data_IF_914741156639
#
_entry.id   IF_914741156639
#
_cell.length_a   1.000
_cell.length_b   1.000
_cell.length_c   1.000
_cell.angle_alpha   90.00
_cell.angle_beta   90.00
_cell.angle_gamma   90.00
#
_symmetry.space_group_name_H-M   'P 1'
#
loop_
_entity.id
_entity.type
_entity.pdbx_description
1 polymer ?
#
# COMPACT_ATOMS: atom_id res chain seq x y z
N UNK A 1 -1.44 23.35 -7.89
CA UNK A 1 -1.51 23.41 -6.42
C UNK A 1 -1.11 21.74 -6.00
N UNK A 2 -0.63 21.98 -5.01
CA UNK A 2 0.73 20.73 -3.89
C UNK A 2 0.21 20.55 -2.69
N UNK A 3 -0.74 19.95 -2.56
CA UNK A 3 -0.93 19.31 -0.97
C UNK A 3 0.17 18.98 -0.24
N UNK A 4 0.49 18.77 0.67
CA UNK A 4 1.34 18.42 1.63
C UNK A 4 0.69 17.37 2.66
N UNK A 5 1.21 16.29 2.98
CA UNK A 5 0.52 15.60 4.14
C UNK A 5 1.69 14.29 4.92
N UNK A 6 2.54 14.76 6.08
CA UNK A 6 3.31 13.93 6.65
C UNK A 6 2.51 12.93 7.90
N UNK A 7 2.65 11.72 7.78
CA UNK A 7 2.27 11.11 8.99
C UNK A 7 2.66 10.81 9.89
N UNK A 8 2.42 11.40 11.23
CA UNK A 8 3.13 10.82 12.34
C UNK A 8 2.81 10.25 13.44
N UNK A 9 1.68 9.15 12.85
CA UNK A 9 1.13 8.49 13.12
C UNK A 9 0.19 7.06 12.01
N UNK A 10 -0.26 6.04 12.44
CA UNK A 10 -1.55 5.55 11.27
C UNK A 10 -2.40 5.98 11.37
N UNK A 11 -3.06 6.28 10.05
CA UNK A 11 -4.60 7.30 9.64
C UNK A 11 -5.50 6.28 9.61
N UNK A 12 -6.79 6.01 10.28
CA UNK A 12 -7.74 5.55 9.72
C UNK A 12 -8.71 6.47 9.17
N UNK A 13 -9.16 6.69 7.60
CA UNK A 13 -10.16 7.05 7.41
C UNK A 13 -11.44 6.68 6.75
N UNK A 14 -12.75 6.43 7.40
CA UNK A 14 -13.91 6.01 7.00
C UNK A 14 -14.49 6.29 5.37
N UNK A 15 -14.05 6.84 5.15
CA UNK A 15 -14.36 7.53 3.69
C UNK A 15 -13.30 6.81 2.69
N UNK A 16 -13.36 7.48 1.52
CA UNK A 16 -12.90 7.14 0.39
C UNK A 16 -11.98 8.07 0.77
N UNK A 17 -10.38 7.81 -0.04
CA UNK A 17 -9.39 8.55 -0.07
C UNK A 17 -9.05 8.85 -1.69
N UNK A 18 -8.67 10.23 -1.87
CA UNK A 18 -8.81 10.49 -3.40
C UNK A 18 -7.75 11.58 -3.10
N UNK A 19 -6.55 11.07 -4.17
CA UNK A 19 -5.28 12.10 -4.06
C UNK A 19 -4.70 13.00 -5.60
N UNK A 20 -4.87 13.43 -5.32
CA UNK A 20 -4.93 14.53 -7.17
C UNK A 20 -3.35 15.55 -7.11
N UNK A 21 -3.47 16.01 -8.19
CA UNK A 21 -2.75 17.16 -8.65
C UNK A 21 -1.31 17.54 -8.06
N UNK A 22 -0.42 16.50 -8.01
CA UNK A 22 0.85 16.86 -7.22
C UNK A 22 0.96 16.25 -5.83
N UNK A 23 -0.24 15.72 -5.28
CA UNK A 23 -0.04 15.52 -3.65
C UNK A 23 1.39 14.67 -3.38
N UNK A 24 2.29 15.28 -2.21
CA UNK A 24 2.97 14.95 -1.85
C UNK A 24 2.64 13.85 -0.15
N UNK A 25 2.64 12.67 0.15
CA UNK A 25 2.39 11.98 1.18
C UNK A 25 4.01 11.62 1.52
N UNK A 26 4.25 12.22 2.79
CA UNK A 26 5.92 11.61 3.69
C UNK A 26 5.46 10.63 4.97
N UNK A 27 5.74 9.73 5.41
CA UNK A 27 6.72 9.80 6.83
C UNK A 27 7.37 10.49 7.62
N UNK A 28 6.67 10.86 8.96
CA UNK A 28 7.81 11.71 9.92
C UNK A 28 8.73 10.81 9.63
N UNK A 29 10.00 11.96 10.00
CA UNK A 29 11.43 10.94 10.37
C UNK A 29 11.51 10.22 11.40
N UNK A 30 10.34 10.52 12.70
CA UNK A 30 10.41 9.60 13.88
C UNK A 30 9.67 8.00 13.15
N UNK A 31 9.74 7.67 12.30
CA UNK A 31 9.27 6.34 11.92
C UNK A 31 10.39 5.55 11.89
N UNK A 32 12.02 6.35 11.03
CA UNK A 32 12.81 5.78 11.31
C UNK A 32 13.26 4.70 9.94
N UNK A 33 13.41 3.03 10.36
CA UNK A 33 13.64 2.29 9.56
C UNK A 33 12.01 1.64 9.34
N UNK A 34 11.15 1.94 10.35
CA UNK A 34 9.86 1.46 10.55
C UNK A 34 8.47 2.17 9.37
N UNK A 35 7.78 1.08 8.71
CA UNK A 35 6.94 1.35 7.36
C UNK A 35 5.99 1.78 8.42
N UNK A 36 4.86 3.24 7.43
CA UNK A 36 3.42 3.69 8.12
C UNK A 36 2.01 3.12 7.16
N UNK A 37 0.91 3.07 7.98
CA UNK A 37 0.11 2.44 7.10
C UNK A 37 -1.13 3.61 7.14
N UNK A 38 -1.90 3.78 6.11
CA UNK A 38 -3.51 4.02 5.77
C UNK A 38 -3.92 3.07 5.42
N UNK A 39 -4.94 3.42 6.58
CA UNK A 39 -6.01 2.45 6.24
C UNK A 39 -7.85 3.20 5.73
N UNK A 40 -8.22 3.06 5.13
CA UNK A 40 -9.78 3.17 4.44
C UNK A 40 -10.89 2.03 4.54
N UNK A 41 -11.84 2.38 4.91
CA UNK A 41 -13.17 1.45 4.56
C UNK A 41 -13.83 1.74 3.59
N UNK A 42 -13.66 3.23 2.97
CA UNK A 42 -13.83 3.16 1.49
C UNK A 42 -12.98 2.79 0.61
N UNK A 43 -12.55 3.43 -0.72
CA UNK A 43 -12.05 3.65 -2.05
C UNK A 43 -11.03 4.22 -1.78
N UNK A 44 -9.85 4.13 -2.62
CA UNK A 44 -8.59 4.78 -2.29
C UNK A 44 -8.24 4.87 -4.46
N UNK A 45 -8.44 6.55 -4.14
CA UNK A 45 -7.80 6.46 -5.87
C UNK A 45 -6.61 7.54 -5.88
N UNK A 46 -6.04 7.40 -6.85
CA UNK A 46 -4.46 7.79 -7.11
C UNK A 46 -4.79 8.43 -8.58
N UNK A 47 -4.95 9.60 -8.86
CA UNK A 47 -4.78 10.37 -9.83
C UNK A 47 -3.57 10.50 -10.42
N UNK A 48 -3.16 11.82 -10.60
CA UNK A 48 -1.82 12.33 -11.33
C UNK A 48 -0.95 12.43 -10.39
N UNK A 49 0.21 12.14 -10.66
CA UNK A 49 1.62 12.86 -10.32
C UNK A 49 1.44 13.01 -8.86
N UNK A 50 1.15 12.13 -8.13
CA UNK A 50 1.80 11.83 -6.55
C UNK A 50 2.75 11.18 -6.11
N UNK A 51 3.26 11.72 -4.94
CA UNK A 51 4.66 10.95 -5.22
C UNK A 51 4.44 10.93 -3.19
N UNK A 52 5.16 9.57 -3.06
CA UNK A 52 5.04 8.85 -1.87
C UNK A 52 6.85 8.69 -1.00
N UNK A 53 6.91 9.32 -0.08
CA UNK A 53 7.94 9.11 0.48
C UNK A 53 8.19 8.41 1.88
N UNK A 54 8.93 7.51 2.31
CA UNK A 54 9.48 6.94 3.66
C UNK A 54 10.12 7.92 4.52
N UNK A 55 10.39 7.69 5.62
CA UNK A 55 10.80 8.07 6.36
C UNK A 55 12.14 9.21 6.49
N UNK A 56 12.28 8.62 5.13
CA UNK A 56 14.24 8.83 5.12
C UNK A 56 14.94 7.88 5.27
N UNK A 57 14.54 7.03 5.77
CA UNK A 57 15.79 5.87 6.15
C UNK A 57 15.32 4.55 5.22
N UNK A 58 16.64 3.56 4.41
CA UNK A 58 15.89 2.81 4.02
C UNK A 58 15.33 1.58 4.67
N UNK A 59 14.16 1.14 3.32
CA UNK A 59 13.17 0.29 4.26
C UNK A 59 12.25 0.63 4.86
N UNK A 60 11.76 2.03 4.82
CA UNK A 60 10.78 2.91 4.95
C UNK A 60 9.56 2.91 4.33
N UNK A 61 8.13 2.70 4.05
CA UNK A 61 7.58 2.59 3.29
C UNK A 61 5.86 3.02 3.55
N UNK A 62 5.12 3.46 3.03
CA UNK A 62 3.90 3.69 2.87
C UNK A 62 3.03 2.63 2.61
N UNK A 63 2.03 2.01 3.24
CA UNK A 63 1.12 1.16 3.06
C UNK A 63 -0.35 1.82 2.44
N UNK A 64 -0.72 1.46 2.02
CA UNK A 64 -2.41 2.14 1.64
C UNK A 64 -2.98 0.87 1.71
N UNK A 65 -4.04 0.60 2.46
CA UNK A 65 -5.62 -0.82 3.03
C UNK A 65 -6.21 -0.25 2.69
N UNK A 66 -6.69 -0.57 2.06
CA UNK A 66 -8.46 -0.74 1.34
C UNK A 66 -9.42 -1.82 2.14
N UNK A 67 -10.46 -1.56 2.93
CA UNK A 67 -11.22 -2.87 3.64
C UNK A 67 -12.46 -2.74 2.43
N UNK A 68 -12.86 -1.86 1.48
CA UNK A 68 -13.56 -1.93 0.07
C UNK A 68 -13.66 -3.40 -0.56
N UNK A 69 -14.29 -4.57 -0.67
CA UNK A 69 -14.77 -5.55 -1.20
C UNK A 69 -14.92 -5.09 -2.99
N UNK A 70 -15.21 -4.30 -3.39
CA UNK A 70 -15.17 -3.85 -4.87
C UNK A 70 -14.24 -4.47 -5.70
N UNK A 71 -14.99 -5.65 -6.77
CA UNK A 71 -14.01 -6.17 -7.61
C UNK A 71 -14.47 -5.67 -9.24
N UNK A 72 -15.03 -4.60 -9.16
CA UNK A 72 -15.73 -4.18 -10.74
C UNK A 72 -14.45 -2.90 -11.03
N UNK A 73 -14.28 -3.02 -12.38
CA UNK A 73 -13.35 -2.62 -12.90
C UNK A 73 -13.37 -1.04 -13.53
N UNK A 74 -14.49 -0.61 -13.95
CA UNK A 74 -15.37 0.51 -13.57
C UNK A 74 -15.06 1.48 -12.20
N UNK A 75 -14.98 0.46 -11.11
CA UNK A 75 -14.93 0.97 -9.60
C UNK A 75 -14.60 0.32 -8.88
N UNK A 76 -12.81 0.01 -8.76
CA UNK A 76 -12.09 -0.83 -8.60
C UNK A 76 -12.12 -0.51 -6.49
N UNK A 77 -11.57 -1.22 -5.84
CA UNK A 77 -11.61 -0.82 -4.14
C UNK A 77 -10.27 0.16 -4.22
N UNK A 78 -8.95 -0.23 -5.15
CA UNK A 78 -8.09 0.76 -5.46
C UNK A 78 -7.47 1.20 -6.98
N UNK A 79 -7.85 2.59 -7.14
CA UNK A 79 -7.11 2.68 -8.79
C UNK A 79 -6.40 3.37 -8.76
N UNK A 80 -5.44 2.96 -9.61
CA UNK A 80 -4.20 4.26 -9.86
C UNK A 80 -4.06 4.65 -11.04
N UNK A 81 -4.51 5.95 -11.06
CA UNK A 81 -4.60 6.02 -12.60
C UNK A 81 -3.37 6.87 -13.22
N UNK A 82 -2.11 7.17 -13.20
CA UNK A 82 -1.19 8.01 -13.59
C UNK A 82 0.10 8.21 -12.46
N UNK A 83 0.70 7.83 -13.26
CA UNK A 83 2.20 8.30 -12.55
C UNK A 83 2.20 8.46 -11.08
N UNK A 84 2.11 6.95 -10.70
CA UNK A 84 2.56 6.70 -8.88
C UNK A 84 3.61 5.66 -8.91
N UNK A 85 4.20 6.75 -8.21
CA UNK A 85 6.39 6.23 -7.97
C UNK A 85 6.12 5.75 -6.42
N UNK A 86 6.62 4.38 -5.72
CA UNK A 86 7.17 4.17 -4.44
C UNK A 86 6.12 3.99 -3.90
N UNK A 87 4.90 2.99 -4.09
CA UNK A 87 3.74 2.45 -2.88
C UNK A 87 3.28 1.21 -2.53
N UNK A 88 2.91 0.63 -1.77
CA UNK A 88 2.30 -0.70 -1.12
C UNK A 88 0.89 -0.64 -1.08
N UNK A 89 0.11 -0.81 -2.08
CA UNK A 89 -1.05 -0.91 -2.05
C UNK A 89 -1.58 -2.45 -1.32
N UNK A 90 -2.79 -2.67 -0.51
CA UNK A 90 -3.13 -3.92 -0.08
C UNK A 90 -5.51 -3.85 -0.36
N UNK A 91 -5.85 -4.75 -1.34
CA UNK A 91 -6.88 -4.85 -1.02
C UNK A 91 -7.15 -6.18 -0.91
N UNK A 92 -6.85 -6.95 0.46
CA UNK A 92 -7.69 -8.58 0.69
C UNK A 92 -8.91 -8.69 -0.29
N UNK A 93 -9.86 -8.65 -0.59
CA UNK A 93 -11.53 -8.73 -0.79
C UNK A 93 -11.53 -7.71 -1.85
N UNK A 94 -10.82 -6.77 -2.52
CA UNK A 94 -11.16 -5.96 -3.38
C UNK A 94 -10.09 -5.98 -4.92
N UNK A 95 -10.65 -5.21 -6.15
CA UNK A 95 -9.78 -5.02 -7.03
C UNK A 95 -8.80 -3.91 -6.72
N UNK A 96 -7.91 -4.39 -7.58
CA UNK A 96 -6.65 -2.76 -7.30
C UNK A 96 -6.38 -3.21 -9.06
N UNK A 97 -6.23 -1.87 -9.56
CA UNK A 97 -6.58 -1.46 -11.04
C UNK A 97 -5.25 -0.33 -11.21
N UNK A 98 -4.66 -0.60 -11.88
CA UNK A 98 -3.63 0.08 -12.18
C UNK A 98 -3.17 0.70 -13.85
N UNK A 99 -3.38 1.64 -14.06
CA UNK A 99 -3.28 2.35 -15.59
C UNK A 99 -2.13 3.21 -15.63
N UNK A 100 -1.79 3.56 -17.14
CA UNK A 100 -0.94 4.33 -17.25
C UNK A 100 0.38 4.67 -16.97
N UNK A 101 1.11 3.75 -16.95
CA UNK A 101 2.71 3.53 -16.72
C UNK A 101 3.28 3.92 -15.10
N UNK A 102 1.97 3.33 -14.08
CA UNK A 102 2.22 4.01 -13.04
C UNK A 102 3.42 2.41 -12.31
N UNK A 103 4.18 2.53 -11.56
CA UNK A 103 4.98 2.02 -10.91
C UNK A 103 5.00 1.54 -9.61
N UNK A 104 4.36 0.07 -9.29
CA UNK A 104 4.18 -0.03 -7.63
C UNK A 104 4.90 -1.16 -7.34
N UNK A 105 5.52 -0.54 -5.90
CA UNK A 105 6.90 -1.54 -5.10
C UNK A 105 6.13 -2.88 -4.58
N UNK A 106 4.75 -2.93 -4.32
CA UNK A 106 3.93 -4.36 -4.11
C UNK A 106 2.31 -3.83 -4.45
N UNK A 107 1.94 -4.93 -5.31
CA UNK A 107 0.38 -4.88 -5.02
C UNK A 107 -0.17 -5.96 -4.54
N UNK A 108 -0.70 -5.83 -3.61
CA UNK A 108 -1.68 -7.31 -3.00
C UNK A 108 -3.37 -7.28 -2.97
N UNK A 109 -4.00 -7.84 -3.89
CA UNK A 109 -5.52 -8.33 -3.61
C UNK A 109 -6.51 -9.21 -4.13
N UNK A 110 -7.58 -9.07 -4.00
CA UNK A 110 -8.42 -10.13 -4.80
C UNK A 110 -8.26 -10.16 -6.30
N UNK A 111 -7.72 -9.05 -6.79
CA UNK A 111 -8.00 -9.36 -8.32
C UNK A 111 -7.51 -7.95 -8.65
N UNK A 112 -6.53 -8.52 -9.61
CA UNK A 112 -5.57 -7.49 -10.58
C UNK A 112 -6.26 -6.91 -11.48
N UNK A 113 -5.68 -5.72 -12.33
CA UNK A 113 -6.05 -5.45 -13.76
C UNK A 113 -5.10 -4.02 -13.79
N UNK A 114 -4.02 -4.51 -14.42
CA UNK A 114 -3.12 -4.23 -15.08
C UNK A 114 -3.34 -3.60 -16.95
N UNK A 115 -3.43 -2.05 -16.94
CA UNK A 115 -3.68 -1.52 -18.17
C UNK A 115 -2.30 -0.55 -18.50
N UNK A 116 -2.00 -0.13 -20.05
CA UNK A 116 -1.14 0.58 -20.56
C UNK A 116 -0.07 1.19 -19.66
N UNK A 117 0.62 -0.08 -20.35
CA UNK A 117 2.00 0.15 -19.32
C UNK A 117 2.33 -0.52 -17.83
N UNK A 118 1.44 -0.30 -17.04
CA UNK A 118 1.77 -0.71 -16.25
C UNK A 118 2.87 -1.58 -15.40
N UNK A 119 3.58 -1.50 -14.00
CA UNK A 119 3.87 -2.48 -14.11
C UNK A 119 4.64 -2.48 -12.38
N UNK A 120 4.75 -3.85 -12.32
CA UNK A 120 4.82 -3.73 -10.43
C UNK A 120 5.97 -4.78 -10.21
N UNK A 121 6.66 -4.00 -9.05
CA UNK A 121 7.89 -4.46 -9.34
C UNK A 121 8.47 -5.04 -7.75
N UNK A 122 8.59 -5.77 -7.62
CA UNK A 122 8.68 -6.12 -6.01
C UNK A 122 10.15 -6.08 -5.32
N UNK A 123 10.45 -5.16 -4.95
CA UNK A 123 11.71 -4.81 -3.98
C UNK A 123 12.01 -6.17 -3.19
N UNK A 124 13.00 -6.77 -3.71
CA UNK A 124 13.72 -7.58 -2.08
C UNK A 124 14.29 -7.06 -0.98
N UNK A 125 13.12 -7.25 -0.04
CA UNK A 125 13.24 -7.17 1.77
C UNK A 125 11.97 -6.29 2.19
N UNK A 126 10.88 -6.02 1.02
CA UNK A 126 9.86 -5.85 1.58
C UNK A 126 8.76 -6.46 2.36
N UNK A 127 9.38 -8.15 1.78
CA UNK A 127 8.84 -8.86 3.00
C UNK A 127 9.39 -8.89 4.52
N UNK A 128 10.32 -8.12 4.88
CA UNK A 128 10.68 -7.79 5.91
C UNK A 128 10.49 -6.86 6.28
N UNK A 129 9.56 -5.41 5.81
CA UNK A 129 9.53 -4.41 6.22
C UNK A 129 8.64 -4.01 7.29
N UNK A 130 9.23 -4.03 8.71
CA UNK A 130 8.70 -3.93 9.75
C UNK A 130 7.69 -2.12 10.07
N UNK A 131 6.17 -3.08 9.80
CA UNK A 131 5.24 -1.95 9.57
C UNK A 131 4.95 -1.19 11.25
N UNK A 132 4.52 -0.78 11.51
CA UNK A 132 4.85 0.11 12.76
C UNK A 132 3.47 -0.14 13.61
N UNK A 133 2.43 -0.70 13.04
CA UNK A 133 1.28 -0.91 13.56
C UNK A 133 0.92 -2.17 12.14
N UNK A 134 0.93 -2.97 12.63
CA UNK A 134 -0.33 -3.84 11.47
C UNK A 134 -0.08 -5.36 12.41
N UNK A 135 -1.27 -6.49 11.97
CA UNK A 135 -1.57 -7.98 12.27
C UNK A 135 -0.08 -8.70 12.00
N UNK A 136 0.95 -8.14 12.35
CA UNK A 136 1.87 -9.38 12.48
C UNK A 136 1.58 -10.99 12.72
N UNK A 137 1.20 -11.46 11.51
CA UNK A 137 1.39 -12.80 11.59
C UNK A 137 2.79 -13.75 12.17
N UNK A 138 2.56 -13.77 13.68
CA UNK A 138 3.66 -14.66 13.91
C UNK A 138 3.75 -16.53 13.68
N UNK A 139 4.27 -17.10 12.66
CA UNK A 139 4.41 -18.22 13.02
C UNK A 139 5.23 -18.73 14.09
N UNK A 140 4.18 -19.28 14.77
CA UNK A 140 4.20 -20.20 16.24
C UNK A 140 4.05 -21.48 15.80
N UNK A 141 5.32 -22.85 15.73
CA UNK A 141 5.18 -23.93 15.67
C UNK A 141 4.24 -24.04 17.03
N UNK A 142 3.29 -25.21 17.11
CA UNK A 142 2.82 -25.13 18.38
C UNK A 142 3.66 -26.05 19.07
N UNK A 143 3.96 -25.78 20.20
CA UNK A 143 4.78 -26.74 21.11
C UNK A 143 4.05 -28.19 21.11
N UNK A 144 4.86 -29.20 21.03
CA UNK A 144 4.41 -30.73 20.48
C UNK A 144 3.82 -30.96 19.22
N UNK A 145 3.72 -30.10 18.06
CA UNK A 145 2.58 -30.52 17.42
C UNK A 145 4.12 -30.95 15.69
N UNK A 146 5.43 -30.68 16.07
CA UNK A 146 6.22 -31.44 15.20
C UNK A 146 6.16 -32.67 15.72
N UNK A 147 6.24 -33.53 14.42
CA UNK A 147 7.19 -35.13 14.49
C UNK A 147 7.90 -35.42 13.52
N UNK A 148 9.20 -35.51 13.48
CA UNK A 148 10.07 -35.78 12.26
C UNK A 148 9.28 -37.53 11.92
N UNK A 149 9.55 -37.74 10.85
CA UNK A 149 8.75 -39.48 10.16
C UNK A 149 10.02 -39.59 9.32
N UNK A 150 10.66 -40.48 9.82
CA UNK A 150 11.77 -41.90 9.36
C UNK A 150 11.33 -42.69 8.73
#
# INVERSE_FOLDING_TARGET
>A
NSAQLTLTGTLWVEGNIEMSNNAIISLDPGYGNNSGLIITDGKITVYNNCTFFGSGDEGSYIMFLSTNNSIDSGSPAIHVNNNAETVIFYASDGMIKVDNNAILKEATGYKMHLNNNASVVYESGLASASFSDGPGGIWVIENLTWQEIE
#
